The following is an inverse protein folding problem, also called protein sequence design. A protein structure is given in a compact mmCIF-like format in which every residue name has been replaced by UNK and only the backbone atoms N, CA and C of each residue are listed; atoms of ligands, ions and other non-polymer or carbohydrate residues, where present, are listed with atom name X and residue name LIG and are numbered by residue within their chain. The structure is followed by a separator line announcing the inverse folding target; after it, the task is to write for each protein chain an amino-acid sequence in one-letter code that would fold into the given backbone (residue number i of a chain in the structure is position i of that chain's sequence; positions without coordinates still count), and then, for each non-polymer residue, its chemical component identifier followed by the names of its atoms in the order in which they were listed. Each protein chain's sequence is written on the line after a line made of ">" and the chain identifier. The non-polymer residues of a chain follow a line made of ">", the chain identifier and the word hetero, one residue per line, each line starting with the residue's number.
data_IF_674095875162
#
_entry.id   IF_674095875162
#
_cell.length_a   1.000
_cell.length_b   1.000
_cell.length_c   1.000
_cell.angle_alpha   90.00
_cell.angle_beta   90.00
_cell.angle_gamma   90.00
#
_symmetry.space_group_name_H-M   'P 1'
#
loop_
_entity.id
_entity.type
_entity.pdbx_description
1 polymer ?
#
# COMPACT_ATOMS: atom_id res chain seq x y z
N UNK A 1 10.60 -24.06 16.04
CA UNK A 1 10.47 -22.64 15.41
C UNK A 1 11.62 -22.07 13.72
N UNK A 2 12.89 -22.37 14.27
CA UNK A 2 13.43 -22.62 13.04
C UNK A 2 13.67 -23.65 11.80
N UNK A 3 12.81 -25.09 12.18
CA UNK A 3 13.54 -26.34 10.94
C UNK A 3 11.74 -26.02 10.58
N UNK A 4 10.59 -25.41 11.21
CA UNK A 4 8.90 -25.56 10.78
C UNK A 4 9.12 -24.94 9.42
N UNK A 5 9.72 -23.83 9.22
CA UNK A 5 9.71 -23.15 7.75
C UNK A 5 10.82 -23.62 6.51
N UNK A 6 11.83 -24.66 6.67
CA UNK A 6 11.80 -25.40 5.91
C UNK A 6 11.58 -26.25 5.68
N UNK A 7 11.11 -27.00 6.53
CA UNK A 7 10.25 -28.34 6.53
C UNK A 7 8.78 -28.39 5.77
N UNK A 8 8.41 -26.92 5.80
CA UNK A 8 7.26 -26.63 4.88
C UNK A 8 7.31 -26.57 3.30
N UNK A 9 9.05 -25.56 3.42
CA UNK A 9 8.96 -25.87 1.40
C UNK A 9 9.53 -27.14 1.06
N UNK A 10 9.71 -28.21 1.91
CA UNK A 10 10.07 -29.76 1.19
C UNK A 10 9.28 -30.91 1.50
N UNK A 11 8.25 -30.39 1.74
CA UNK A 11 6.77 -31.40 1.56
C UNK A 11 5.72 -31.10 0.54
N UNK A 12 5.65 -30.94 -0.81
CA UNK A 12 4.66 -30.80 -1.51
C UNK A 12 5.12 -31.14 -3.05
N UNK A 13 5.63 -32.53 -3.27
CA UNK A 13 6.41 -33.02 -4.14
C UNK A 13 5.00 -34.06 -4.58
N UNK A 14 3.75 -32.98 -5.05
CA UNK A 14 2.45 -33.84 -5.78
C UNK A 14 2.25 -33.21 -6.78
N UNK A 15 3.00 -33.86 -8.05
CA UNK A 15 3.47 -34.04 -9.16
C UNK A 15 2.16 -33.35 -9.72
N UNK A 16 2.22 -32.55 -10.93
CA UNK A 16 1.06 -31.71 -10.95
C UNK A 16 0.04 -32.84 -12.11
N UNK A 17 -1.53 -33.02 -11.43
CA UNK A 17 -2.28 -33.45 -12.56
C UNK A 17 -1.95 -32.58 -13.85
N UNK A 18 -1.92 -33.86 -14.38
CA UNK A 18 -1.25 -33.70 -15.90
C UNK A 18 -2.64 -32.85 -16.37
N UNK A 19 -2.26 -31.13 -16.93
CA UNK A 19 -2.92 -30.33 -17.65
C UNK A 19 -3.57 -30.87 -18.47
N UNK A 20 -4.83 -30.34 -18.30
CA UNK A 20 -5.62 -30.94 -19.81
C UNK A 20 -4.81 -29.99 -20.86
N UNK A 21 -4.54 -30.28 -22.39
CA UNK A 21 -4.27 -29.66 -23.39
C UNK A 21 -5.34 -28.63 -23.73
N UNK A 22 -5.54 -27.67 -23.17
CA UNK A 22 -6.41 -26.74 -23.38
C UNK A 22 -5.99 -25.66 -23.39
N UNK A 23 -5.99 -24.89 -24.73
CA UNK A 23 -5.94 -23.23 -25.22
C UNK A 23 -5.30 -22.48 -24.44
N UNK A 24 -3.78 -21.80 -24.88
CA UNK A 24 -3.50 -20.85 -23.91
C UNK A 24 -4.61 -19.88 -23.54
N UNK A 25 -4.60 -19.74 -22.52
CA UNK A 25 -5.78 -18.58 -22.22
C UNK A 25 -5.29 -17.80 -21.57
N UNK A 26 -4.27 -16.80 -22.62
CA UNK A 26 -3.64 -15.45 -22.36
C UNK A 26 -4.78 -14.52 -22.23
N UNK A 27 -4.20 -13.64 -21.74
CA UNK A 27 -5.25 -13.10 -20.76
C UNK A 27 -4.93 -11.30 -21.16
N UNK A 28 -5.40 -10.74 -22.08
CA UNK A 28 -4.86 -9.65 -22.58
C UNK A 28 -5.67 -8.62 -21.86
N UNK A 29 -4.57 -7.62 -21.60
CA UNK A 29 -4.55 -6.67 -20.87
C UNK A 29 -5.39 -4.82 -21.80
N UNK A 30 -6.99 -4.60 -21.80
CA UNK A 30 -7.72 -4.18 -22.78
C UNK A 30 -7.94 -2.31 -22.66
N UNK A 31 -8.14 -2.21 -21.18
CA UNK A 31 -8.34 -0.79 -20.62
C UNK A 31 -7.24 -0.69 -19.71
N UNK A 32 -6.57 0.28 -19.21
CA UNK A 32 -5.64 1.24 -18.42
C UNK A 32 -6.15 2.31 -17.74
N UNK A 33 -6.29 2.73 -16.97
CA UNK A 33 -6.40 3.84 -16.20
C UNK A 33 -5.08 3.89 -15.05
N UNK A 34 -4.41 5.48 -13.98
CA UNK A 34 -3.84 5.79 -13.46
C UNK A 34 -4.05 6.75 -12.92
N UNK A 35 -3.86 7.21 -11.06
CA UNK A 35 -3.75 8.23 -10.84
C UNK A 35 -1.72 8.29 -9.64
N UNK A 36 -1.19 8.90 -10.57
CA UNK A 36 0.10 8.97 -9.74
C UNK A 36 1.08 10.25 -9.16
N UNK A 37 2.02 10.36 -8.73
CA UNK A 37 2.49 11.09 -8.36
C UNK A 37 3.18 12.11 -10.06
N UNK A 38 2.67 13.44 -9.96
CA UNK A 38 3.70 14.18 -10.78
C UNK A 38 2.18 14.36 -12.32
N UNK A 39 1.22 14.65 -11.49
CA UNK A 39 -0.22 15.23 -12.18
C UNK A 39 -0.11 13.88 -14.11
N UNK A 40 0.48 12.85 -13.04
CA UNK A 40 0.35 11.52 -13.98
C UNK A 40 -1.38 11.07 -13.57
N UNK A 41 -2.11 11.47 -14.54
CA UNK A 41 -3.89 10.89 -14.40
C UNK A 41 -4.20 9.57 -15.65
N UNK A 42 -3.42 9.82 -16.69
CA UNK A 42 -3.55 9.03 -17.71
C UNK A 42 -2.56 8.08 -17.76
N UNK A 43 -2.65 6.63 -18.75
CA UNK A 43 -1.48 6.22 -19.28
C UNK A 43 -0.34 6.69 -20.09
N UNK A 44 -0.60 7.87 -20.87
CA UNK A 44 -0.27 8.53 -21.79
C UNK A 44 0.70 9.78 -21.27
N UNK A 45 -0.11 10.28 -20.39
CA UNK A 45 0.78 11.54 -19.38
C UNK A 45 1.89 10.60 -18.55
N UNK A 46 1.60 9.54 -17.89
CA UNK A 46 2.78 8.64 -17.16
C UNK A 46 3.31 8.26 -18.36
N UNK A 47 2.93 7.92 -19.47
CA UNK A 47 4.47 7.38 -20.82
C UNK A 47 5.54 8.73 -21.00
N UNK A 48 4.56 9.76 -21.33
CA UNK A 48 5.76 10.98 -21.49
C UNK A 48 6.27 11.11 -20.27
N UNK A 49 6.22 11.45 -19.03
CA UNK A 49 6.92 11.28 -17.63
C UNK A 49 8.12 10.15 -17.34
N UNK A 50 7.92 9.07 -17.76
CA UNK A 50 8.50 8.18 -17.93
C UNK A 50 9.99 7.98 -18.92
N UNK A 51 9.15 8.26 -20.52
CA UNK A 51 9.98 8.59 -21.26
C UNK A 51 11.07 9.89 -21.56
N UNK A 52 10.37 10.63 -21.04
CA UNK A 52 11.46 12.07 -20.17
C UNK A 52 12.24 11.65 -18.79
N UNK A 53 11.89 11.05 -18.56
CA UNK A 53 12.55 10.44 -17.16
C UNK A 53 12.43 12.11 -15.60
N UNK A 54 11.08 12.35 -15.43
CA UNK A 54 11.08 13.32 -14.76
C UNK A 54 10.85 12.51 -13.44
N UNK A 55 11.24 13.22 -12.10
CA UNK A 55 11.18 12.68 -10.97
C UNK A 55 10.02 13.72 -10.08
N UNK A 56 9.05 12.76 -9.85
CA UNK A 56 7.96 13.83 -9.25
C UNK A 56 7.98 14.02 -7.78
N UNK A 57 8.87 13.74 -6.89
CA UNK A 57 9.87 14.27 -5.91
C UNK A 57 9.49 15.05 -5.42
N UNK A 58 8.57 15.90 -4.79
CA UNK A 58 8.33 17.32 -4.18
C UNK A 58 8.57 17.34 -2.64
N UNK A 59 8.56 18.57 -2.48
CA UNK A 59 8.21 18.71 -0.33
C UNK A 59 7.03 18.25 -0.21
N UNK A 60 6.97 17.80 1.09
CA UNK A 60 5.64 17.59 1.22
C UNK A 60 4.13 18.48 1.79
N UNK A 61 3.67 17.97 0.73
CA UNK A 61 2.06 19.52 1.04
C UNK A 61 2.40 19.74 2.59
N UNK A 62 2.58 21.07 3.02
CA UNK A 62 1.44 21.52 4.75
C UNK A 62 0.40 20.86 5.17
N UNK A 63 -0.66 20.58 4.12
CA UNK A 63 -1.72 19.69 4.53
C UNK A 63 -1.61 18.70 5.06
N UNK A 64 -0.32 17.86 4.79
CA UNK A 64 -0.40 16.21 5.27
C UNK A 64 0.56 16.37 6.97
N UNK A 65 0.78 17.52 7.57
CA UNK A 65 1.06 17.89 8.33
C UNK A 65 0.77 18.62 10.07
N UNK A 66 -0.22 19.36 8.97
CA UNK A 66 -0.84 20.29 9.96
C UNK A 66 -1.51 19.47 11.06
N UNK A 67 -2.02 18.64 10.55
CA UNK A 67 -2.77 17.62 11.98
C UNK A 67 -1.87 17.28 13.03
N UNK A 68 -1.18 16.62 13.01
CA UNK A 68 -0.05 16.24 14.02
C UNK A 68 0.49 17.73 14.60
N UNK A 69 1.05 18.79 13.17
CA UNK A 69 1.56 20.06 14.43
C UNK A 69 0.61 20.64 15.34
N UNK A 70 -0.64 20.11 15.10
CA UNK A 70 -1.81 20.99 16.10
C UNK A 70 -2.09 20.22 17.02
N UNK A 71 -1.75 18.83 17.66
CA UNK A 71 -1.66 17.84 18.56
C UNK A 71 -1.03 18.52 19.52
N UNK A 72 0.66 18.42 19.25
CA UNK A 72 1.27 18.74 20.53
C UNK A 72 2.62 19.42 20.32
N UNK A 73 3.69 19.92 20.46
CA UNK A 73 4.98 20.69 20.76
C UNK A 73 5.82 19.48 20.64
N UNK A 74 5.77 18.43 21.27
CA UNK A 74 6.40 17.29 20.86
C UNK A 74 6.46 16.66 19.25
N UNK A 75 5.28 16.52 18.84
CA UNK A 75 5.04 16.05 17.56
C UNK A 75 5.47 17.28 16.48
N UNK A 76 5.69 18.55 16.46
CA UNK A 76 6.20 19.49 15.87
C UNK A 76 8.04 19.16 15.92
N UNK A 77 8.15 19.25 16.80
CA UNK A 77 9.47 18.84 16.97
C UNK A 77 10.17 17.39 16.29
N UNK A 78 9.19 15.89 16.48
CA UNK A 78 9.77 15.12 15.73
C UNK A 78 9.35 15.50 14.09
N UNK A 79 8.67 16.10 13.80
CA UNK A 79 8.35 16.98 12.36
C UNK A 79 9.45 17.56 11.54
N UNK A 80 10.19 18.01 12.23
CA UNK A 80 11.51 18.87 12.41
C UNK A 80 12.52 18.37 11.69
N UNK A 81 12.60 16.74 12.02
CA UNK A 81 13.64 16.07 11.96
C UNK A 81 13.59 14.85 10.89
N UNK A 82 12.23 14.58 10.56
CA UNK A 82 11.81 13.94 9.06
C UNK A 82 12.26 14.07 8.11
N UNK A 83 11.87 13.39 7.10
CA UNK A 83 12.34 13.61 5.45
C UNK A 83 10.87 15.05 5.49
N UNK A 84 11.30 15.75 4.30
CA UNK A 84 11.13 16.99 3.74
C UNK A 84 10.44 16.76 2.29
N UNK A 85 10.70 15.47 1.64
CA UNK A 85 10.39 15.18 0.52
C UNK A 85 9.24 13.37 0.44
N UNK A 86 8.47 13.79 -0.86
CA UNK A 86 8.13 12.18 -1.13
C UNK A 86 7.42 12.52 -2.30
N UNK A 87 6.56 11.42 -2.63
CA UNK A 87 5.76 11.34 -3.97
C UNK A 87 4.14 12.00 -3.56
N UNK A 88 3.01 12.42 -4.23
CA UNK A 88 2.02 12.94 -3.82
C UNK A 88 1.52 12.73 -4.72
N UNK A 89 -0.20 11.84 -4.87
CA UNK A 89 -0.93 12.30 -5.40
C UNK A 89 -2.29 13.48 -5.41
N UNK A 90 -1.73 14.44 -6.22
CA UNK A 90 -2.56 15.21 -6.25
C UNK A 90 -4.08 15.36 -6.05
N UNK A 91 -5.08 15.88 -5.54
CA UNK A 91 -6.43 16.34 -5.38
C UNK A 91 -7.01 14.72 -4.72
N UNK A 92 -6.11 14.36 -4.01
CA UNK A 92 -6.54 12.58 -3.30
C UNK A 92 -8.28 12.82 -2.46
N UNK A 93 -8.53 14.22 -2.03
CA UNK A 93 -9.47 14.11 -1.77
C UNK A 93 -10.43 14.68 -2.70
N UNK A 94 -10.39 15.16 -3.66
CA UNK A 94 -11.54 14.87 -4.77
C UNK A 94 -12.23 13.74 -5.21
N UNK A 95 -13.32 14.25 -5.19
CA UNK A 95 -14.24 12.97 -5.81
C UNK A 95 -15.70 13.36 -6.56
N UNK A 96 -15.71 13.07 -7.35
CA UNK A 96 -16.97 13.10 -7.97
C UNK A 96 -18.93 12.38 -7.52
N UNK A 97 -18.79 12.67 -6.55
CA UNK A 97 -19.64 11.92 -5.17
C UNK A 97 -20.88 11.79 -6.47
N UNK A 98 -21.50 12.72 -7.31
CA UNK A 98 -22.81 12.92 -7.50
C UNK A 98 -23.10 12.11 -8.82
N UNK A 99 -21.62 11.96 -9.58
CA UNK A 99 -21.46 10.81 -10.46
C UNK A 99 -22.00 9.56 -10.16
N UNK A 100 -21.09 9.32 -9.18
CA UNK A 100 -21.51 7.92 -8.36
C UNK A 100 -22.77 7.69 -7.87
N UNK A 101 -23.88 8.66 -7.72
CA UNK A 101 -24.53 8.72 -6.72
C UNK A 101 -24.61 8.36 -5.31
N UNK A 102 -23.42 9.11 -4.42
CA UNK A 102 -23.00 9.11 -3.37
C UNK A 102 -23.39 10.66 -3.04
N UNK A 103 -23.83 10.80 -1.62
CA UNK A 103 -23.83 11.93 -1.29
C UNK A 103 -22.96 12.85 -0.60
N UNK A 104 -22.95 14.13 -0.65
CA UNK A 104 -21.65 15.08 -0.42
C UNK A 104 -20.82 14.15 0.94
N UNK A 105 -22.08 14.24 2.12
CA UNK A 105 -21.39 13.70 3.51
C UNK A 105 -21.02 12.52 3.59
N UNK A 106 -21.60 11.57 2.80
CA UNK A 106 -21.10 10.09 2.21
C UNK A 106 -19.61 10.30 1.76
N UNK A 107 -19.39 11.01 0.75
CA UNK A 107 -18.32 11.38 0.45
C UNK A 107 -16.91 11.62 1.40
N UNK A 108 -17.50 12.52 1.98
CA UNK A 108 -16.49 13.21 3.39
C UNK A 108 -15.89 12.43 3.94
N UNK A 109 -16.53 11.11 4.28
CA UNK A 109 -16.43 10.00 5.03
C UNK A 109 -15.72 8.45 4.23
N UNK A 110 -15.61 8.33 3.01
CA UNK A 110 -15.29 7.41 2.68
C UNK A 110 -13.39 7.33 2.10
N UNK A 111 -13.38 6.38 2.39
CA UNK A 111 -11.56 6.17 2.75
C UNK A 111 -11.02 6.61 0.90
N UNK A 112 -10.08 7.60 1.02
CA UNK A 112 -9.69 8.15 -0.38
C UNK A 112 -9.26 7.00 -1.64
N UNK A 113 -8.47 6.00 -0.82
CA UNK A 113 -8.95 4.87 -2.12
C UNK A 113 -9.71 4.26 -2.52
N UNK A 114 -10.96 4.16 -1.81
CA UNK A 114 -11.86 3.92 -2.59
C UNK A 114 -13.09 4.98 -3.34
N UNK A 115 -12.64 6.32 -3.09
CA UNK A 115 -13.17 7.64 -3.80
C UNK A 115 -12.41 7.57 -5.42
N UNK A 116 -11.17 7.15 -5.28
CA UNK A 116 -9.77 7.15 -6.60
C UNK A 116 -10.09 5.54 -7.02
N UNK A 117 -10.37 4.34 -6.45
CA UNK A 117 -10.81 3.01 -7.32
C UNK A 117 -11.64 3.04 -8.30
N UNK A 118 -13.09 4.28 -7.59
CA UNK A 118 -13.96 4.00 -8.65
C UNK A 118 -13.97 4.93 -9.89
N UNK A 119 -13.06 5.93 -9.55
CA UNK A 119 -13.15 6.99 -10.61
C UNK A 119 -11.95 6.24 -11.66
N UNK A 120 -10.72 5.49 -11.06
CA UNK A 120 -10.23 4.91 -12.09
C UNK A 120 -10.53 3.34 -12.43
N UNK A 121 -11.42 2.89 -12.23
CA UNK A 121 -11.88 2.09 -12.63
C UNK A 121 -12.92 2.28 -13.52
N UNK A 122 -13.77 3.44 -13.55
CA UNK A 122 -14.48 3.80 -14.60
C UNK A 122 -13.66 4.28 -16.00
N UNK A 123 -12.65 4.70 -15.77
CA UNK A 123 -11.34 5.11 -16.52
C UNK A 123 -10.88 4.09 -17.42
N UNK A 124 -10.83 2.57 -16.67
CA UNK A 124 -10.23 1.89 -17.17
C UNK A 124 -10.93 1.23 -18.44
N UNK A 125 -12.28 1.14 -18.32
CA UNK A 125 -13.72 0.50 -18.90
C UNK A 125 -13.58 1.77 -20.17
N UNK A 126 -13.22 2.81 -20.02
CA UNK A 126 -13.55 4.17 -21.03
C UNK A 126 -12.64 3.80 -21.91
N UNK A 127 -11.82 3.67 -21.20
CA UNK A 127 -9.79 3.58 -22.51
C UNK A 127 -10.32 2.34 -23.13
N UNK A 128 -11.04 1.21 -22.24
CA UNK A 128 -11.15 -0.36 -23.06
C UNK A 128 -12.15 0.01 -24.18
N UNK A 129 -12.63 1.08 -24.49
CA UNK A 129 -14.13 0.95 -25.16
C UNK A 129 -15.30 0.76 -24.86
N UNK A 130 -15.59 -0.13 -24.00
CA UNK A 130 -16.13 -0.78 -23.18
C UNK A 130 -17.40 0.36 -22.28
N UNK A 131 -18.31 0.19 -23.05
CA UNK A 131 -20.04 1.47 -22.04
C UNK A 131 -20.15 0.73 -20.90
N UNK A 132 -19.91 1.18 -19.41
CA UNK A 132 -20.05 -0.14 -18.24
C UNK A 132 -21.42 -0.56 -18.21
N UNK A 133 -22.62 0.05 -18.90
CA UNK A 133 -23.68 -0.43 -18.51
C UNK A 133 -23.89 -1.53 -19.48
N UNK A 134 -22.88 -2.08 -20.33
CA UNK A 134 -23.00 -3.31 -21.16
C UNK A 134 -22.46 -4.54 -20.19
N UNK A 135 -22.29 -4.17 -19.05
CA UNK A 135 -21.65 -5.03 -17.99
C UNK A 135 -23.12 -5.69 -17.54
N UNK A 136 -23.58 -4.48 -17.40
CA UNK A 136 -24.63 -4.79 -16.49
C UNK A 136 -25.60 -6.14 -16.50
N UNK A 137 -25.61 -7.41 -15.02
CA UNK A 137 -25.45 -8.61 -15.15
C UNK A 137 -24.58 -9.73 -16.19
N UNK A 138 -23.36 -9.21 -16.38
CA UNK A 138 -22.24 -10.06 -16.68
C UNK A 138 -21.38 -10.87 -15.97
N UNK A 139 -20.83 -11.62 -15.87
CA UNK A 139 -19.86 -12.23 -14.81
C UNK A 139 -18.58 -11.48 -14.96
N UNK A 140 -18.73 -10.44 -14.44
CA UNK A 140 -17.75 -9.66 -14.48
C UNK A 140 -16.98 -9.36 -12.88
N UNK A 141 -15.68 -9.88 -12.98
CA UNK A 141 -15.27 -10.52 -11.78
C UNK A 141 -14.93 -8.73 -11.40
N UNK A 142 -14.52 -8.28 -9.83
CA UNK A 142 -13.32 -6.85 -10.12
C UNK A 142 -12.45 -7.33 -8.72
N UNK A 143 -10.91 -7.42 -8.78
CA UNK A 143 -10.34 -7.81 -7.86
C UNK A 143 -9.16 -6.58 -7.91
N UNK A 144 -9.19 -6.10 -6.20
CA UNK A 144 -8.63 -4.96 -5.68
C UNK A 144 -7.99 -4.94 -4.89
N UNK A 145 -6.18 -4.57 -4.54
CA UNK A 145 -5.79 -4.55 -3.95
C UNK A 145 -5.88 -3.50 -2.98
N UNK A 146 -5.88 -3.02 -1.64
CA UNK A 146 -6.21 -1.63 -1.02
C UNK A 146 -4.89 -2.26 0.28
N UNK A 147 -4.59 -1.05 0.23
CA UNK A 147 -3.51 -0.90 1.89
C UNK A 147 -4.41 -0.54 2.93
N UNK A 148 -4.49 -1.49 3.96
CA UNK A 148 -5.16 -1.33 4.70
C UNK A 148 -4.10 -1.39 5.83
N UNK A 149 -3.97 -0.18 6.63
CA UNK A 149 -2.78 0.05 7.49
C UNK A 149 -2.95 -1.01 8.76
N UNK A 150 -3.32 -2.61 8.96
CA UNK A 150 -2.61 -2.94 10.40
C UNK A 150 -3.84 -3.93 11.18
N UNK A 151 -3.35 -5.14 11.33
CA UNK A 151 -3.97 -5.75 12.57
C UNK A 151 -3.37 -4.67 13.94
N UNK A 152 -4.63 -4.13 14.33
CA UNK A 152 -4.04 -3.27 15.14
C UNK A 152 -4.87 -3.69 16.84
N UNK A 153 -4.36 -3.69 18.19
CA UNK A 153 -4.70 -3.84 19.15
C UNK A 153 -3.73 -3.36 20.12
N UNK A 154 -4.46 -1.91 20.45
CA UNK A 154 -4.05 -0.40 20.71
C UNK A 154 -4.63 -1.17 22.42
N UNK A 155 -3.42 -0.64 23.04
CA UNK A 155 -3.37 -1.59 24.51
C UNK A 155 -2.64 -0.86 25.61
N UNK A 156 -2.59 -0.60 26.68
CA UNK A 156 -1.17 0.24 27.12
C UNK A 156 -0.18 -0.80 27.40
N UNK A 157 0.82 -0.86 27.53
CA UNK A 157 1.81 -1.76 27.94
C UNK A 157 1.85 -2.87 29.16
N UNK A 158 1.10 -2.06 30.09
CA UNK A 158 0.70 -3.15 31.19
C UNK A 158 -0.15 -4.10 31.14
N UNK A 159 -1.01 -3.99 30.06
CA UNK A 159 -1.49 -4.58 29.62
C UNK A 159 -1.74 -5.70 29.00
N UNK A 160 -0.49 -5.38 27.76
CA UNK A 160 -0.41 -6.22 26.58
C UNK A 160 0.54 -7.11 27.38
N UNK A 161 0.15 -8.40 26.47
CA UNK A 161 0.58 -10.05 26.49
C UNK A 161 1.26 -10.20 25.49
N UNK A 162 2.79 -11.58 25.83
CA UNK A 162 3.37 -11.95 24.43
C UNK A 162 2.78 -12.03 23.38
N UNK A 163 1.22 -12.39 23.50
CA UNK A 163 0.82 -12.85 22.16
C UNK A 163 0.15 -12.10 21.68
N UNK A 164 -0.61 -10.97 22.53
CA UNK A 164 -1.48 -9.60 21.55
C UNK A 164 0.06 -8.73 21.29
N UNK A 165 0.67 -8.44 21.76
CA UNK A 165 2.11 -8.05 20.74
C UNK A 165 2.77 -8.53 19.74
N UNK A 166 2.83 -10.12 20.02
CA UNK A 166 3.09 -10.87 18.74
C UNK A 166 2.33 -10.65 17.48
N UNK A 167 1.17 -10.83 17.84
CA UNK A 167 0.11 -10.93 16.61
C UNK A 167 -0.27 -9.59 15.70
N UNK A 168 0.40 -8.06 16.75
CA UNK A 168 0.04 -7.10 15.56
C UNK A 168 1.71 -6.85 15.53
N UNK A 169 3.02 -7.35 15.54
CA UNK A 169 3.80 -7.71 15.10
C UNK A 169 4.34 -7.67 14.06
N UNK A 170 3.51 -9.31 14.13
CA UNK A 170 3.92 -10.76 12.87
C UNK A 170 3.85 -10.25 11.57
N UNK A 171 2.87 -9.28 10.81
CA UNK A 171 2.72 -8.99 9.55
C UNK A 171 3.63 -8.23 9.28
N UNK A 172 3.88 -7.37 10.30
CA UNK A 172 5.33 -6.29 9.33
C UNK A 172 6.70 -7.17 9.79
N UNK A 173 7.13 -7.73 11.34
CA UNK A 173 8.31 -8.65 10.92
C UNK A 173 8.38 -9.68 10.59
N UNK A 174 7.40 -10.71 10.34
CA UNK A 174 7.23 -11.78 10.18
C UNK A 174 7.58 -12.09 8.75
N UNK A 175 6.75 -11.44 7.95
CA UNK A 175 6.95 -11.29 6.32
C UNK A 175 8.12 -10.88 6.04
N UNK A 176 8.48 -9.85 6.40
CA UNK A 176 9.94 -9.09 6.19
C UNK A 176 11.36 -10.19 6.15
N UNK A 177 11.36 -10.35 7.86
CA UNK A 177 12.35 -11.20 8.18
C UNK A 177 12.36 -12.59 7.06
N UNK A 178 11.29 -12.79 6.69
CA UNK A 178 11.41 -14.33 5.55
C UNK A 178 12.19 -13.85 4.12
N UNK A 179 11.19 -12.42 3.76
CA UNK A 179 11.65 -12.17 2.54
C UNK A 179 13.48 -11.49 3.01
N UNK A 180 13.81 -11.21 3.78
CA UNK A 180 14.82 -10.91 4.29
C UNK A 180 16.43 -11.53 4.08
N UNK A 181 15.76 -12.79 4.65
CA UNK A 181 16.33 -14.45 4.63
C UNK A 181 16.70 -14.88 3.10
N UNK A 182 15.40 -14.95 2.48
CA UNK A 182 15.03 -15.52 1.42
C UNK A 182 15.86 -14.71 -0.08
N UNK A 183 16.12 -13.54 0.10
CA UNK A 183 16.86 -12.78 -0.85
C UNK A 183 17.73 -11.65 0.45
N UNK A 184 18.73 -12.27 0.45
CA UNK A 184 19.96 -11.17 0.57
C UNK A 184 20.31 -10.01 0.67
N UNK A 185 20.75 -9.06 0.57
CA UNK A 185 21.09 -7.81 -0.01
C UNK A 185 22.04 -7.67 -1.27
N UNK A 186 21.57 -7.46 -2.14
CA UNK A 186 22.16 -7.50 -3.30
C UNK A 186 20.81 -8.39 -4.56
N UNK A 187 20.61 -9.04 -3.68
CA UNK A 187 19.80 -10.00 -5.29
C UNK A 187 18.52 -10.06 -5.30
N UNK A 188 17.76 -8.55 -5.08
CA UNK A 188 16.91 -7.71 -5.47
C UNK A 188 17.22 -6.35 -5.77
N UNK A 189 16.83 -6.09 -7.22
CA UNK A 189 16.91 -4.36 -7.59
C UNK A 189 16.02 -3.98 -6.94
N UNK A 190 14.77 -4.63 -6.06
CA UNK A 190 14.24 -3.34 -5.26
C UNK A 190 13.52 -4.26 -3.87
N UNK A 191 13.11 -3.59 -2.84
CA UNK A 191 12.60 -4.37 -2.01
C UNK A 191 11.94 -3.19 -1.32
N UNK A 192 10.06 -2.97 -0.85
CA UNK A 192 9.52 -2.29 -1.02
C UNK A 192 8.65 -2.49 0.47
N UNK A 193 8.90 -1.91 1.46
CA UNK A 193 8.45 -1.82 2.60
C UNK A 193 7.80 -1.57 3.46
N UNK A 194 6.43 -1.34 3.33
CA UNK A 194 4.92 -0.37 4.05
C UNK A 194 5.26 -0.15 5.78
N UNK A 195 5.57 0.97 5.86
CA UNK A 195 5.96 1.49 7.33
C UNK A 195 5.16 2.47 7.72
N UNK A 196 4.95 3.08 9.08
CA UNK A 196 3.98 3.70 9.01
C UNK A 196 4.32 5.15 9.69
N UNK A 197 3.87 6.39 9.62
CA UNK A 197 4.14 7.61 10.36
C UNK A 197 4.05 7.46 11.60
N UNK A 198 2.83 6.49 12.27
CA UNK A 198 2.37 6.39 13.35
C UNK A 198 3.70 5.96 14.57
N UNK A 199 4.56 5.07 14.16
CA UNK A 199 5.55 5.16 15.11
C UNK A 199 6.53 6.32 15.61
N UNK A 200 6.26 7.44 14.81
CA UNK A 200 7.27 8.58 15.12
C UNK A 200 6.60 9.36 16.46
N UNK A 201 4.82 9.32 16.16
CA UNK A 201 3.78 10.03 17.62
C UNK A 201 3.95 9.36 18.20
N UNK A 202 4.55 8.12 18.76
CA UNK A 202 4.03 7.38 20.00
C UNK A 202 2.83 7.05 20.50
N UNK A 203 1.21 7.04 19.59
CA UNK A 203 0.43 7.11 20.02
C UNK A 203 0.03 6.17 20.74
N UNK A 204 -0.69 6.62 22.02
CA UNK A 204 -1.37 5.72 23.57
C UNK A 204 -1.70 3.95 22.43
N UNK A 205 -1.66 3.15 23.56
CA UNK A 205 -1.50 1.98 23.40
C UNK A 205 -1.01 1.43 21.59
N UNK A 206 -0.61 2.03 21.51
CA UNK A 206 -0.06 1.55 19.73
C UNK A 206 1.49 1.41 19.98
N UNK A 207 1.72 0.79 20.95
CA UNK A 207 3.22 0.39 21.26
C UNK A 207 3.42 -0.85 20.57
N UNK A 208 3.21 -2.22 20.38
CA UNK A 208 3.15 -2.94 19.64
C UNK A 208 3.26 -2.45 17.72
N UNK A 209 2.18 -1.96 17.49
CA UNK A 209 2.13 -1.26 16.14
C UNK A 209 3.48 -0.25 15.76
N UNK A 210 3.86 0.59 16.51
CA UNK A 210 4.88 1.11 16.39
C UNK A 210 6.02 0.48 16.16
N UNK A 211 5.98 -0.54 17.30
CA UNK A 211 7.48 -1.25 17.64
C UNK A 211 7.54 -2.17 16.14
N UNK A 212 6.57 -2.67 15.27
CA UNK A 212 6.41 -3.53 13.92
C UNK A 212 7.46 -2.28 12.33
N UNK A 213 6.47 -1.05 13.17
CA UNK A 213 7.48 0.19 11.86
C UNK A 213 8.06 0.39 12.35
N UNK A 214 8.67 0.81 12.99
CA UNK A 214 9.99 1.02 13.59
C UNK A 214 11.20 0.09 12.88
N UNK A 215 10.76 -1.34 13.26
CA UNK A 215 11.48 -2.62 12.47
C UNK A 215 11.69 -2.77 11.33
N UNK A 216 10.50 -2.30 10.46
CA UNK A 216 10.54 -2.16 9.16
C UNK A 216 11.64 -1.01 8.36
N UNK A 217 11.59 0.14 8.88
CA UNK A 217 12.53 1.13 8.76
C UNK A 217 14.00 0.63 8.83
N UNK A 218 14.78 0.29 10.35
CA UNK A 218 15.33 -0.32 10.67
C UNK A 218 16.39 -1.44 9.83
N UNK A 219 14.96 -2.25 9.49
CA UNK A 219 15.86 -3.45 8.10
C UNK A 219 16.37 -2.78 7.04
N UNK A 220 15.01 -2.03 6.41
CA UNK A 220 15.34 -1.10 5.42
C UNK A 220 16.93 -0.26 5.78
N UNK A 221 17.21 0.49 6.44
CA UNK A 221 18.73 1.32 6.70
C UNK A 221 19.47 -0.03 6.66
N UNK A 222 19.71 -1.24 8.01
CA UNK A 222 20.83 -1.76 7.42
C UNK A 222 20.81 -3.03 6.44
N UNK A 223 19.86 -3.18 5.25
CA UNK A 223 20.33 -3.62 4.31
C UNK A 223 20.70 -2.93 3.30
N UNK A 224 20.46 -1.19 3.47
CA UNK A 224 21.13 -0.26 2.71
C UNK A 224 22.68 -0.41 3.18
N UNK A 225 22.92 -1.12 4.08
CA UNK A 225 24.85 -0.48 4.80
C UNK A 225 25.40 -1.57 4.49
N UNK A 226 24.74 -2.90 4.04
CA UNK A 226 25.41 -3.99 3.57
C UNK A 226 26.05 -3.86 2.02
#
# INVERSE_FOLDING_TARGET
>A
MHKDIVDKLSHDDQSPATASTGQSQDVAVIGLACRLPGDNNSPEELWHFLANKYDACSEIPPARWEAYQRWDAASTRILANVTKRGYFVDGIANFDAAFFEISAKEAEQLDPQQRMSLEVAWEALEHAGIPPYSLVGSDTAVFMGVNTAGVLEDQLILSATSDSFGRVLAPKMGGSLVLHRLFPPGTLDLLILFSSCGHLFGFLGQGSYASGNSFLNSLATHRQSL
#
